data_IF_141724395120
#
_entry.id   IF_141724395120
#
_cell.length_a   1.000
_cell.length_b   1.000
_cell.length_c   1.000
_cell.angle_alpha   90.00
_cell.angle_beta   90.00
_cell.angle_gamma   90.00
#
_symmetry.space_group_name_H-M   'P 1'
#
loop_
_entity.id
_entity.type
_entity.pdbx_description
1 polymer ?
#
# COMPACT_ATOMS: atom_id res chain seq x y z
N UNK A 1 -46.06 -11.66 -65.44
CA UNK A 1 -45.71 -12.63 -64.27
C UNK A 1 -45.40 -12.81 -63.21
N UNK A 2 -45.48 -13.25 -62.26
CA UNK A 2 -45.27 -12.68 -60.67
C UNK A 2 -43.89 -13.01 -60.35
N UNK A 3 -42.68 -11.99 -60.44
CA UNK A 3 -41.78 -12.14 -59.47
C UNK A 3 -41.28 -13.00 -58.16
N UNK A 4 -42.21 -13.54 -57.54
CA UNK A 4 -42.45 -13.89 -56.34
C UNK A 4 -42.12 -15.82 -56.07
N UNK A 5 -42.10 -16.77 -57.43
CA UNK A 5 -41.66 -17.47 -57.32
C UNK A 5 -39.90 -17.42 -57.15
N UNK A 6 -39.27 -16.58 -57.31
CA UNK A 6 -37.61 -16.32 -57.04
C UNK A 6 -36.87 -16.33 -55.59
N UNK A 7 -38.01 -15.67 -54.21
CA UNK A 7 -37.58 -15.33 -53.52
C UNK A 7 -37.36 -16.81 -52.47
N UNK A 8 -38.13 -17.83 -52.90
CA UNK A 8 -38.39 -19.17 -52.18
C UNK A 8 -37.55 -20.37 -52.16
N UNK A 9 -35.76 -20.17 -53.04
CA UNK A 9 -35.03 -21.10 -53.47
C UNK A 9 -34.04 -20.80 -52.39
N UNK A 10 -33.69 -19.50 -52.33
CA UNK A 10 -32.32 -19.42 -51.33
C UNK A 10 -32.86 -18.33 -50.39
N UNK A 11 -32.25 -19.02 -49.19
CA UNK A 11 -32.54 -17.76 -47.90
C UNK A 11 -31.84 -16.93 -48.14
N UNK A 12 -32.17 -15.40 -48.59
CA UNK A 12 -31.29 -14.03 -48.83
C UNK A 12 -31.21 -13.42 -47.38
N UNK A 13 -30.06 -13.37 -47.08
CA UNK A 13 -29.14 -12.48 -46.06
C UNK A 13 -29.58 -11.35 -46.32
N UNK A 14 -30.81 -10.88 -44.77
CA UNK A 14 -30.97 -9.62 -44.58
C UNK A 14 -29.99 -8.93 -43.64
N UNK A 15 -28.95 -8.82 -44.38
CA UNK A 15 -28.07 -8.22 -43.02
C UNK A 15 -26.99 -8.78 -42.61
N UNK A 16 -25.54 -8.13 -42.68
CA UNK A 16 -24.86 -9.22 -41.33
C UNK A 16 -24.97 -8.72 -40.25
N UNK A 17 -24.93 -8.79 -38.90
CA UNK A 17 -24.87 -8.36 -37.52
C UNK A 17 -23.06 -8.36 -37.58
N UNK A 18 -22.77 -6.88 -37.87
CA UNK A 18 -21.47 -6.84 -36.91
C UNK A 18 -21.44 -6.78 -35.54
N UNK A 19 -20.17 -7.68 -35.02
CA UNK A 19 -20.19 -8.10 -33.74
C UNK A 19 -19.67 -6.47 -32.94
N UNK A 20 -19.77 -5.77 -32.39
CA UNK A 20 -19.95 -4.40 -31.35
C UNK A 20 -18.15 -5.09 -30.63
N UNK A 21 -17.33 -3.62 -31.12
CA UNK A 21 -16.14 -4.00 -30.27
C UNK A 21 -16.47 -3.87 -29.14
N UNK A 22 -15.37 -5.02 -28.39
CA UNK A 22 -15.62 -5.24 -27.04
C UNK A 22 -15.18 -4.17 -26.27
N UNK A 23 -15.85 -3.72 -25.11
CA UNK A 23 -15.52 -2.66 -23.96
C UNK A 23 -13.66 -2.80 -23.93
N UNK A 24 -12.87 -2.27 -23.71
CA UNK A 24 -11.54 -2.16 -23.03
C UNK A 24 -11.55 -3.10 -21.94
N UNK A 25 -10.29 -3.35 -21.35
CA UNK A 25 -10.21 -4.10 -20.21
C UNK A 25 -9.37 -3.43 -19.02
N UNK A 26 -9.92 -2.17 -17.85
CA UNK A 26 -8.91 -1.71 -17.36
C UNK A 26 -8.76 -2.70 -16.27
N UNK A 27 -6.62 -2.53 -16.61
CA UNK A 27 -6.33 -2.67 -15.54
C UNK A 27 -5.69 -2.16 -14.31
N UNK A 28 -5.88 -1.78 -13.33
CA UNK A 28 -5.78 -1.07 -12.18
C UNK A 28 -4.69 -1.70 -10.65
N UNK A 29 -3.64 -0.89 -10.73
CA UNK A 29 -3.06 -1.14 -9.50
C UNK A 29 -3.07 -0.12 -8.78
N UNK A 30 -3.81 -1.10 -7.31
CA UNK A 30 -3.72 0.25 -5.95
C UNK A 30 -3.49 -0.31 -4.88
N UNK A 31 -2.64 1.17 -3.66
CA UNK A 31 -2.34 0.16 -2.60
C UNK A 31 -3.38 -0.17 -1.92
N UNK A 32 -3.65 -1.55 -1.11
CA UNK A 32 -4.15 -2.38 -0.07
C UNK A 32 -4.68 -1.42 1.23
N UNK A 33 -4.00 -0.33 1.18
CA UNK A 33 -4.59 0.98 2.23
C UNK A 33 -5.24 1.68 2.34
N UNK A 34 -5.31 2.09 1.09
CA UNK A 34 -6.19 3.49 1.15
C UNK A 34 -6.67 3.71 -0.27
N UNK A 35 -6.09 2.32 -1.41
CA UNK A 35 -6.86 1.79 -2.64
C UNK A 35 -6.53 3.54 -3.78
N UNK A 36 -5.62 3.47 -3.53
CA UNK A 36 -4.77 5.40 -4.36
C UNK A 36 -3.52 4.24 -5.06
N UNK A 37 -3.25 4.93 -6.82
CA UNK A 37 -2.48 4.37 -7.26
C UNK A 37 -1.04 4.98 -6.88
N UNK A 38 0.07 3.87 -7.19
CA UNK A 38 1.41 4.12 -6.87
C UNK A 38 1.78 4.85 -7.88
N UNK A 39 2.60 6.26 -7.53
CA UNK A 39 3.50 6.84 -8.32
C UNK A 39 4.73 6.72 -8.96
N UNK A 40 4.61 6.59 -9.78
CA UNK A 40 5.38 5.89 -10.82
C UNK A 40 5.49 4.51 -11.03
N UNK A 41 5.01 3.50 -10.95
CA UNK A 41 4.40 2.39 -11.55
C UNK A 41 4.50 2.49 -12.96
N UNK A 42 4.65 1.40 -13.62
CA UNK A 42 4.88 1.22 -15.27
C UNK A 42 4.30 -0.19 -15.25
N UNK A 43 3.72 -0.89 -16.28
CA UNK A 43 3.16 -2.21 -16.70
C UNK A 43 3.46 -2.56 -18.05
N UNK A 44 4.35 -3.55 -18.38
CA UNK A 44 3.99 -4.22 -19.64
C UNK A 44 2.90 -5.11 -19.59
N UNK A 45 2.24 -5.09 -21.11
CA UNK A 45 1.22 -6.12 -21.32
C UNK A 45 1.25 -6.83 -22.52
N UNK A 46 1.99 -8.34 -22.00
CA UNK A 46 2.03 -9.43 -22.82
C UNK A 46 3.47 -9.08 -23.70
N UNK A 47 4.17 -8.21 -22.85
CA UNK A 47 5.59 -8.76 -23.29
C UNK A 47 5.94 -6.76 -24.36
N UNK A 48 4.60 -6.48 -24.34
CA UNK A 48 4.53 -5.03 -24.83
C UNK A 48 5.42 -4.25 -24.37
N UNK A 49 5.58 -2.80 -24.84
CA UNK A 49 6.76 -1.53 -24.02
C UNK A 49 5.22 -1.44 -22.94
N UNK A 50 6.04 -1.27 -21.67
CA UNK A 50 5.74 -0.49 -20.63
C UNK A 50 5.13 1.16 -20.92
N UNK A 51 4.02 0.95 -20.37
CA UNK A 51 3.05 1.82 -19.91
C UNK A 51 3.02 2.40 -18.77
N UNK A 52 2.71 3.52 -18.59
CA UNK A 52 2.81 4.21 -16.82
C UNK A 52 1.11 4.20 -17.05
N UNK A 53 0.83 3.61 -15.42
CA UNK A 53 -0.98 3.97 -15.10
C UNK A 53 -1.26 4.95 -14.80
N UNK A 54 -2.32 5.62 -15.08
CA UNK A 54 -2.49 6.83 -15.41
C UNK A 54 -3.21 7.49 -13.71
N UNK A 55 -4.14 8.71 -13.56
CA UNK A 55 -4.25 9.40 -12.37
C UNK A 55 -5.00 8.48 -11.64
N UNK A 56 -5.78 7.55 -12.02
CA UNK A 56 -6.72 6.52 -11.41
C UNK A 56 -5.95 5.29 -11.42
N UNK A 57 -4.80 5.01 -11.28
CA UNK A 57 -3.94 3.86 -11.49
C UNK A 57 -4.27 2.69 -12.00
N UNK A 58 -4.67 3.19 -13.08
CA UNK A 58 -5.50 2.04 -14.27
C UNK A 58 -4.32 2.52 -15.66
N UNK A 59 -4.46 1.12 -16.30
CA UNK A 59 -4.60 0.52 -17.84
C UNK A 59 -5.21 0.53 -18.93
N UNK A 60 -5.81 0.82 -19.69
CA UNK A 60 -6.52 0.05 -21.05
C UNK A 60 -6.21 -0.75 -21.44
N UNK A 61 -6.13 -2.17 -21.87
CA UNK A 61 -6.31 -3.44 -22.33
C UNK A 61 -7.13 -3.93 -23.22
N UNK A 62 -6.40 -3.99 -24.67
CA UNK A 62 -7.72 -4.29 -25.78
C UNK A 62 -7.81 -6.28 -25.45
N UNK A 63 -9.42 -6.05 -25.35
CA UNK A 63 -10.09 -7.18 -25.07
C UNK A 63 -9.91 -8.08 -26.32
N UNK A 64 -9.74 -9.60 -26.41
CA UNK A 64 -10.11 -10.67 -27.58
C UNK A 64 -11.42 -11.19 -26.86
N UNK A 65 -12.26 -11.41 -27.86
CA UNK A 65 -13.12 -12.05 -28.19
C UNK A 65 -13.94 -13.33 -27.34
N UNK A 66 -12.61 -13.91 -27.47
CA UNK A 66 -13.06 -15.27 -27.03
C UNK A 66 -12.25 -15.27 -24.86
N UNK A 67 -12.13 -14.22 -24.94
CA UNK A 67 -11.68 -13.98 -23.49
C UNK A 67 -10.01 -14.34 -23.56
N UNK A 68 -9.17 -14.13 -22.63
CA UNK A 68 -7.81 -14.96 -22.65
C UNK A 68 -7.08 -14.64 -21.75
N UNK A 69 -5.75 -14.62 -21.51
CA UNK A 69 -4.58 -14.22 -20.55
C UNK A 69 -4.00 -12.98 -20.84
N UNK A 70 -4.13 -12.32 -19.60
CA UNK A 70 -2.98 -11.59 -19.89
C UNK A 70 -1.44 -11.82 -18.95
N UNK A 71 -0.58 -11.69 -19.83
CA UNK A 71 0.91 -11.26 -18.63
C UNK A 71 1.52 -9.54 -18.14
N UNK A 72 1.32 -9.83 -17.41
CA UNK A 72 1.74 -8.09 -16.84
C UNK A 72 3.28 -8.25 -16.41
N UNK A 73 3.64 -7.61 -16.57
CA UNK A 73 5.17 -7.22 -15.79
C UNK A 73 5.35 -5.62 -15.33
N UNK A 74 4.90 -5.51 -13.77
CA UNK A 74 4.97 -4.37 -12.87
C UNK A 74 6.27 -3.80 -12.75
N UNK A 75 6.74 -2.56 -12.98
CA UNK A 75 8.37 -1.74 -12.98
C UNK A 75 7.48 -0.55 -11.78
N UNK A 76 8.80 -0.75 -11.31
CA UNK A 76 8.84 0.53 -9.99
C UNK A 76 8.04 0.49 -8.75
N UNK A 77 7.60 -0.79 -8.85
CA UNK A 77 6.98 -1.26 -7.50
C UNK A 77 7.84 -2.19 -6.57
N UNK A 78 8.18 -2.23 -5.59
CA UNK A 78 8.77 -3.17 -4.75
C UNK A 78 8.36 -4.82 -4.98
N UNK A 79 8.82 -5.59 -5.71
CA UNK A 79 8.04 -6.44 -5.85
C UNK A 79 7.60 -7.84 -4.84
N UNK A 80 8.11 -7.33 -3.16
CA UNK A 80 7.72 -7.85 -1.57
C UNK A 80 5.75 -7.40 -1.93
N UNK A 81 5.55 -6.44 -2.24
CA UNK A 81 4.28 -5.48 -2.01
C UNK A 81 3.36 -5.95 -3.38
N UNK A 82 3.76 -6.78 -4.21
CA UNK A 82 3.12 -7.23 -5.29
C UNK A 82 2.48 -8.33 -4.89
N UNK A 83 1.06 -8.85 -5.77
CA UNK A 83 0.90 -10.20 -5.33
C UNK A 83 1.29 -11.23 -5.55
N UNK A 84 1.80 -12.55 -4.62
CA UNK A 84 2.47 -13.18 -4.69
C UNK A 84 3.83 -13.25 -4.70
N UNK A 85 4.53 -11.55 -4.69
CA UNK A 85 5.91 -11.21 -4.21
C UNK A 85 6.52 -11.14 -5.43
N UNK A 86 5.99 -10.87 -6.59
CA UNK A 86 6.73 -11.06 -7.83
C UNK A 86 5.99 -9.89 -8.90
N UNK A 87 6.78 -9.30 -9.92
CA UNK A 87 6.58 -8.17 -10.54
C UNK A 87 5.64 -8.85 -11.73
N UNK A 88 5.77 -10.21 -12.40
CA UNK A 88 5.57 -10.70 -13.25
C UNK A 88 4.03 -11.35 -12.55
N UNK A 89 2.82 -11.08 -13.25
CA UNK A 89 1.33 -11.08 -12.89
C UNK A 89 0.88 -11.89 -14.01
N UNK A 90 -0.45 -13.34 -13.68
CA UNK A 90 -1.11 -13.52 -14.87
C UNK A 90 -2.08 -13.44 -14.30
N UNK A 91 -3.62 -12.96 -15.40
CA UNK A 91 -4.71 -12.74 -15.31
C UNK A 91 -5.19 -13.50 -16.11
N UNK A 92 -6.32 -14.39 -16.12
CA UNK A 92 -7.55 -14.66 -16.71
C UNK A 92 -8.62 -13.72 -16.80
N UNK A 93 -9.25 -13.22 -18.17
CA UNK A 93 -10.37 -12.64 -18.37
C UNK A 93 -11.20 -13.32 -19.38
N UNK A 94 -12.41 -13.39 -18.46
CA UNK A 94 -13.29 -14.34 -19.74
C UNK A 94 -14.09 -12.69 -20.82
N UNK A 95 -15.20 -12.76 -21.66
CA UNK A 95 -15.54 -12.30 -22.56
C UNK A 95 -16.42 -11.03 -22.31
N UNK A 96 -16.91 -11.60 -21.33
CA UNK A 96 -18.29 -10.31 -20.71
C UNK A 96 -17.79 -10.24 -19.01
N UNK A 97 -16.68 -10.29 -18.98
CA UNK A 97 -16.31 -9.98 -17.45
C UNK A 97 -16.33 -8.75 -16.98
N UNK A 98 -16.68 -8.21 -15.61
CA UNK A 98 -16.56 -6.58 -15.75
C UNK A 98 -15.19 -6.12 -16.43
N UNK A 99 -15.53 -4.43 -16.74
CA UNK A 99 -14.31 -3.90 -17.49
C UNK A 99 -13.29 -3.43 -16.95
N UNK A 100 -12.90 -3.85 -15.41
CA UNK A 100 -11.90 -3.61 -14.89
C UNK A 100 -11.30 -4.56 -13.64
N UNK A 101 -10.33 -4.93 -13.95
CA UNK A 101 -9.32 -6.02 -13.34
C UNK A 101 -8.72 -5.07 -11.72
N UNK A 102 -8.44 -5.07 -10.83
CA UNK A 102 -8.05 -4.89 -9.67
C UNK A 102 -6.56 -5.87 -9.03
N UNK A 103 -5.84 -5.14 -9.14
CA UNK A 103 -4.43 -5.88 -8.28
C UNK A 103 -3.67 -4.78 -6.96
N UNK A 104 -4.10 -5.04 -5.44
CA UNK A 104 -3.74 -4.80 -4.46
C UNK A 104 -2.38 -4.81 -4.48
N UNK A 105 -1.60 -3.99 -4.16
CA UNK A 105 -0.28 -3.14 -3.71
C UNK A 105 -0.36 -3.62 -2.22
N UNK A 106 0.11 -4.76 -1.65
CA UNK A 106 0.37 -5.08 -0.44
C UNK A 106 1.47 -3.98 0.53
N UNK A 107 0.28 -3.11 1.24
CA UNK A 107 0.89 -2.22 3.00
C UNK A 107 1.47 -3.21 3.78
N UNK A 108 2.58 -3.39 3.77
CA UNK A 108 3.43 -3.67 4.81
C UNK A 108 4.03 -2.83 6.01
N UNK A 109 3.79 -2.85 6.95
CA UNK A 109 4.52 -1.88 7.98
C UNK A 109 5.27 -2.78 8.79
N UNK A 110 5.92 -2.37 9.31
CA UNK A 110 7.51 -2.26 10.28
C UNK A 110 6.73 -1.52 11.61
N UNK A 111 7.16 -1.83 12.70
CA UNK A 111 6.50 -1.24 13.96
C UNK A 111 7.49 -1.38 14.85
N UNK A 112 8.78 -0.96 15.11
CA UNK A 112 9.65 -1.34 16.27
C UNK A 112 10.31 -0.03 17.13
N UNK A 113 10.83 -0.32 18.19
CA UNK A 113 11.71 0.55 19.25
C UNK A 113 13.13 0.41 19.04
N UNK A 114 13.64 1.53 19.14
CA UNK A 114 15.33 1.62 18.82
C UNK A 114 15.74 2.09 20.38
N UNK A 115 16.44 0.98 21.31
CA UNK A 115 16.48 1.44 22.68
C UNK A 115 17.81 3.35 22.45
N UNK A 116 18.05 3.83 23.40
CA UNK A 116 18.65 4.91 24.19
C UNK A 116 20.20 4.21 23.24
N UNK A 117 21.47 5.07 22.64
CA UNK A 117 22.22 4.44 22.65
C UNK A 117 23.32 4.75 23.88
N UNK A 118 23.54 3.21 24.55
CA UNK A 118 24.52 3.79 25.76
C UNK A 118 25.99 4.54 25.85
N UNK A 119 26.43 4.02 24.33
CA UNK A 119 27.66 5.27 23.89
C UNK A 119 27.15 6.66 23.73
N UNK A 120 26.08 7.44 23.69
CA UNK A 120 25.81 8.57 23.80
C UNK A 120 26.16 9.32 25.09
N UNK A 121 25.79 8.65 26.49
CA UNK A 121 25.59 8.60 27.51
C UNK A 121 27.54 9.15 27.82
N UNK A 122 28.07 8.37 26.88
CA UNK A 122 29.71 8.77 27.77
C UNK A 122 30.39 9.64 27.29
N UNK A 123 29.84 9.77 25.64
CA UNK A 123 30.30 11.23 25.12
C UNK A 123 29.62 12.46 25.97
N UNK A 124 28.30 12.72 26.06
CA UNK A 124 28.11 13.93 26.83
C UNK A 124 28.05 14.30 28.29
N UNK A 125 28.51 12.64 29.38
CA UNK A 125 29.18 13.07 30.42
C UNK A 125 30.20 13.72 30.11
N UNK A 126 31.12 13.73 29.46
CA UNK A 126 32.59 14.59 29.03
C UNK A 126 32.44 15.80 29.30
N UNK A 127 31.28 16.29 28.51
CA UNK A 127 30.98 17.80 28.20
C UNK A 127 30.21 18.56 29.30
N UNK A 128 29.36 17.84 30.10
CA UNK A 128 28.67 18.24 31.40
C UNK A 128 29.16 18.83 32.41
N UNK A 129 30.37 19.66 32.08
CA UNK A 129 31.09 20.82 32.91
C UNK A 129 30.51 21.42 33.46
N UNK A 130 30.23 21.57 34.71
CA UNK A 130 29.10 22.27 36.09
C UNK A 130 27.92 22.22 36.02
N UNK A 131 27.23 21.10 36.20
CA UNK A 131 26.12 20.86 37.74
C UNK A 131 24.71 20.42 37.20
N UNK A 132 24.70 21.44 35.30
CA UNK A 132 23.18 21.01 34.93
C UNK A 132 22.94 19.28 34.85
N UNK A 133 22.16 18.64 35.16
CA UNK A 133 22.15 17.13 34.91
C UNK A 133 21.12 16.96 33.55
N UNK A 134 21.90 15.95 32.81
CA UNK A 134 21.51 15.90 31.41
C UNK A 134 20.13 15.47 31.42
N UNK A 135 19.65 15.04 30.37
CA UNK A 135 17.79 14.43 30.02
C UNK A 135 18.31 13.37 30.36
N UNK A 136 17.72 12.22 30.65
CA UNK A 136 17.90 10.66 30.17
C UNK A 136 17.73 10.60 29.21
N UNK A 137 18.76 9.92 28.32
CA UNK A 137 18.30 9.27 26.88
C UNK A 137 17.53 8.77 26.62
N UNK A 138 16.46 9.35 25.41
CA UNK A 138 15.15 8.43 25.28
C UNK A 138 15.18 7.57 23.98
N UNK A 139 14.73 6.17 24.17
CA UNK A 139 14.79 5.24 22.79
C UNK A 139 13.27 5.46 22.30
N UNK A 140 13.55 5.18 20.55
CA UNK A 140 12.30 5.83 19.70
C UNK A 140 11.76 5.09 19.02
N UNK A 141 10.75 4.86 19.10
CA UNK A 141 9.54 4.37 18.08
C UNK A 141 9.36 4.47 16.79
N UNK A 142 9.43 3.61 15.45
CA UNK A 142 9.70 3.76 14.56
C UNK A 142 8.37 3.40 13.84
N UNK A 143 7.93 3.68 12.48
CA UNK A 143 7.05 3.07 11.86
C UNK A 143 8.07 2.94 10.42
N UNK A 144 7.85 2.21 9.44
CA UNK A 144 8.61 1.41 8.30
C UNK A 144 7.73 1.46 7.53
N UNK A 145 7.54 0.94 6.04
CA UNK A 145 7.00 -0.12 4.92
C UNK A 145 8.20 -0.61 4.30
N UNK A 146 9.48 -0.47 4.96
CA UNK A 146 10.71 -1.37 4.07
C UNK A 146 11.11 -2.00 5.12
N UNK A 147 11.28 -2.92 4.90
CA UNK A 147 12.25 -4.08 5.43
C UNK A 147 13.21 -3.30 5.98
N UNK A 148 14.25 -3.11 4.72
CA UNK A 148 15.76 -2.58 4.79
C UNK A 148 15.57 -1.06 5.68
N UNK A 149 14.49 -0.55 5.78
CA UNK A 149 14.80 0.45 6.65
C UNK A 149 14.76 0.48 8.16
N UNK A 150 14.37 -0.87 8.69
CA UNK A 150 14.36 -1.41 9.79
C UNK A 150 15.91 -1.44 10.68
N UNK A 151 16.23 -0.84 11.37
CA UNK A 151 17.38 -0.76 12.28
C UNK A 151 17.69 -1.96 12.61
N UNK A 152 19.51 -2.14 13.08
CA UNK A 152 19.82 -3.70 13.16
C UNK A 152 19.56 -3.93 14.97
N UNK A 153 19.35 -3.04 15.74
CA UNK A 153 19.22 -2.51 17.04
C UNK A 153 17.59 -2.47 17.42
N UNK A 154 16.91 -2.69 16.31
CA UNK A 154 15.23 -2.61 16.60
C UNK A 154 14.96 -3.99 17.20
N UNK A 155 14.05 -3.43 18.24
CA UNK A 155 13.61 -4.01 19.14
C UNK A 155 11.43 -4.60 18.98
N UNK A 156 11.24 -5.61 18.98
CA UNK A 156 9.72 -5.83 18.85
C UNK A 156 9.06 -4.89 20.01
N UNK A 157 7.94 -4.85 20.09
CA UNK A 157 7.20 -4.13 20.89
C UNK A 157 5.98 -4.92 21.38
N UNK A 158 5.50 -4.52 22.79
CA UNK A 158 4.19 -4.81 23.73
C UNK A 158 3.09 -4.18 23.52
N UNK A 159 2.13 -4.06 22.42
CA UNK A 159 1.14 -3.41 22.90
C UNK A 159 -0.06 -3.50 21.91
N UNK A 160 -0.59 -2.39 21.22
CA UNK A 160 -1.59 -2.60 20.33
C UNK A 160 -1.17 -1.22 18.86
N UNK A 161 -1.16 -1.84 18.01
CA UNK A 161 -1.48 -0.74 16.78
C UNK A 161 -2.42 -0.65 16.43
N UNK A 162 -2.81 0.39 16.70
CA UNK A 162 -4.76 0.99 16.27
C UNK A 162 -4.28 1.27 14.93
N UNK A 163 -5.72 0.90 13.88
CA UNK A 163 -5.04 0.98 12.38
C UNK A 163 -6.97 1.35 11.92
N UNK A 164 -7.51 2.43 12.22
CA UNK A 164 -8.64 2.78 12.14
C UNK A 164 -8.61 2.44 10.52
N UNK A 165 -9.97 2.27 9.90
CA UNK A 165 -10.41 2.15 8.72
C UNK A 165 -9.68 0.92 8.08
N UNK A 166 -8.90 0.15 8.82
CA UNK A 166 -8.73 -1.20 8.07
C UNK A 166 -9.65 -2.34 8.28
N UNK A 167 -9.44 -3.66 7.78
CA UNK A 167 -9.94 -4.77 7.95
C UNK A 167 -9.44 -5.20 9.01
N UNK A 168 -8.57 -4.82 9.71
CA UNK A 168 -7.81 -5.20 11.31
C UNK A 168 -8.17 -4.83 12.31
N UNK A 169 -8.58 -3.35 11.92
CA UNK A 169 -9.10 -2.22 12.81
C UNK A 169 -8.11 -2.44 14.08
N UNK A 170 -7.47 -3.11 14.58
CA UNK A 170 -6.00 -2.69 15.16
C UNK A 170 -5.20 -4.34 15.52
N UNK A 171 -3.97 -4.02 15.73
CA UNK A 171 -3.14 -5.05 15.70
C UNK A 171 -2.32 -5.62 16.83
N UNK A 172 -2.20 -6.59 17.48
CA UNK A 172 -1.29 -6.90 18.67
C UNK A 172 -0.39 -7.20 18.63
N UNK A 173 0.50 -5.78 19.04
CA UNK A 173 2.05 -6.19 19.23
C UNK A 173 2.18 -7.30 20.46
N UNK A 174 3.16 -8.56 19.96
CA UNK A 174 3.31 -9.26 21.70
C UNK A 174 4.47 -9.54 21.70
N UNK A 175 5.43 -8.32 21.36
CA UNK A 175 6.74 -8.57 21.34
C UNK A 175 7.53 -9.07 20.81
N UNK A 176 7.40 -10.33 19.80
CA UNK A 176 7.99 -11.17 18.91
C UNK A 176 8.40 -10.62 17.64
N UNK A 177 7.48 -9.86 17.21
CA UNK A 177 8.01 -9.43 15.89
C UNK A 177 8.25 -7.59 16.00
N UNK A 178 8.62 -7.10 14.79
CA UNK A 178 8.86 -6.15 14.42
C UNK A 178 7.84 -5.89 13.38
N UNK A 179 7.41 -6.53 12.63
CA UNK A 179 6.77 -7.13 11.24
C UNK A 179 7.10 -7.96 10.09
N UNK A 180 6.46 -8.13 8.86
CA UNK A 180 5.56 -6.74 8.38
C UNK A 180 4.05 -7.42 9.05
N UNK A 181 3.79 -6.49 9.41
CA UNK A 181 1.94 -6.19 9.50
C UNK A 181 1.41 -5.77 8.28
N UNK A 182 0.24 -6.59 7.70
CA UNK A 182 -0.42 -6.17 6.69
C UNK A 182 -1.41 -5.43 6.96
N UNK A 183 -1.75 -4.00 6.45
CA UNK A 183 -2.86 -3.49 6.11
C UNK A 183 -3.52 -3.62 4.88
N UNK A 184 -5.02 -3.69 5.46
CA UNK A 184 -5.94 -3.51 3.89
C UNK A 184 -7.28 -2.93 4.48
N UNK A 185 -7.19 -1.68 3.71
CA UNK A 185 -8.24 -0.51 3.47
C UNK A 185 -9.61 -1.52 3.59
N UNK A 186 -10.53 -1.18 4.27
CA UNK A 186 -12.33 -1.25 4.71
C UNK A 186 -12.26 -0.56 3.25
N UNK A 187 -13.28 -1.52 1.98
CA UNK A 187 -13.53 -0.95 1.02
C UNK A 187 -14.27 0.52 1.34
N UNK A 188 -14.01 1.93 0.55
CA UNK A 188 -14.95 2.92 1.00
C UNK A 188 -16.31 2.10 0.62
N UNK A 189 -17.48 3.12 0.92
CA UNK A 189 -18.75 3.08 1.00
C UNK A 189 -18.74 4.55 -0.44
N UNK A 190 -19.15 3.60 -1.19
CA UNK A 190 -19.16 4.43 -2.79
C UNK A 190 -19.68 5.95 -2.68
N UNK A 191 -18.50 6.62 -3.04
CA UNK A 191 -18.31 7.86 -3.09
C UNK A 191 -17.78 8.76 -2.57
N UNK A 192 -16.94 8.19 -0.73
CA UNK A 192 -16.34 8.95 0.35
C UNK A 192 -14.87 9.27 -0.20
N UNK A 193 -14.44 10.76 0.27
CA UNK A 193 -13.24 10.61 0.11
C UNK A 193 -12.43 9.83 0.74
N UNK A 194 -11.27 9.23 0.05
CA UNK A 194 -10.42 8.27 0.06
C UNK A 194 -9.52 9.03 0.96
N UNK A 195 -9.48 8.84 2.61
CA UNK A 195 -8.32 9.20 3.47
C UNK A 195 -7.28 7.94 3.20
N UNK A 196 -6.17 7.88 4.10
CA UNK A 196 -4.98 7.54 3.65
C UNK A 196 -5.32 6.91 5.14
N UNK A 197 -5.45 5.60 5.14
CA UNK A 197 -5.50 4.60 6.52
C UNK A 197 -4.40 5.25 7.16
N UNK A 198 -3.28 4.85 6.82
CA UNK A 198 -1.91 4.80 7.12
C UNK A 198 -1.97 6.51 8.23
N UNK A 199 -2.45 7.44 7.78
CA UNK A 199 -2.16 8.52 8.54
C UNK A 199 -3.48 8.53 9.88
N UNK A 200 -4.20 7.42 10.09
CA UNK A 200 -4.71 7.53 11.10
C UNK A 200 -4.14 6.56 12.02
N UNK A 201 -3.26 5.94 11.96
CA UNK A 201 -2.28 5.07 12.86
C UNK A 201 -1.98 5.99 14.05
N UNK A 202 -2.10 4.63 14.92
CA UNK A 202 -1.47 5.00 16.81
C UNK A 202 -0.78 3.77 16.80
N UNK A 203 0.32 4.22 17.90
CA UNK A 203 0.09 2.82 18.33
C UNK A 203 0.16 3.40 20.11
N UNK A 204 -0.25 2.20 20.73
CA UNK A 204 -0.50 2.04 22.22
C UNK A 204 0.40 1.50 23.16
N UNK A 205 1.45 1.25 23.70
CA UNK A 205 2.38 0.43 23.92
C UNK A 205 2.25 -0.25 25.81
N UNK A 206 2.29 -0.57 25.81
CA UNK A 206 2.47 -1.25 27.43
C UNK A 206 3.70 -0.65 27.86
N UNK A 207 3.80 0.01 29.04
CA UNK A 207 4.87 0.34 29.89
C UNK A 207 6.01 -0.55 30.24
N UNK A 208 7.42 -0.58 29.44
CA UNK A 208 8.67 -1.46 29.62
C UNK A 208 8.86 -0.66 31.34
N UNK A 209 9.58 -1.56 31.83
CA UNK A 209 9.98 -1.60 33.43
C UNK A 209 11.15 -0.28 33.13
N UNK A 210 10.69 1.02 33.82
CA UNK A 210 11.32 2.09 34.02
C UNK A 210 11.71 2.89 33.10
N UNK A 211 10.24 3.05 32.05
CA UNK A 211 10.04 4.01 30.79
C UNK A 211 8.40 4.04 30.87
N UNK A 212 8.29 4.99 30.35
CA UNK A 212 7.35 5.73 30.33
C UNK A 212 7.20 6.34 28.73
N UNK A 213 5.69 5.18 27.72
CA UNK A 213 5.71 5.69 26.17
C UNK A 213 5.24 7.24 25.99
N UNK A 214 5.52 7.85 25.24
CA UNK A 214 5.13 8.97 24.91
C UNK A 214 4.81 9.75 23.66
N UNK A 215 3.40 9.38 23.05
CA UNK A 215 3.08 9.36 21.54
C UNK A 215 3.79 10.86 21.02
N UNK A 216 3.97 11.01 19.68
CA UNK A 216 4.36 12.16 19.05
C UNK A 216 2.42 13.05 18.67
N UNK A 217 2.67 14.02 19.68
CA UNK A 217 1.60 14.86 19.02
C UNK A 217 1.42 15.96 18.34
N UNK A 218 1.03 16.83 17.39
CA UNK A 218 0.54 16.09 16.04
C UNK A 218 1.11 14.73 15.69
N UNK A 219 0.29 14.09 15.11
CA UNK A 219 0.70 12.52 14.65
C UNK A 219 1.62 13.05 13.79
N UNK A 220 2.86 12.43 13.26
CA UNK A 220 3.40 13.01 12.37
C UNK A 220 2.99 12.29 10.84
N UNK A 221 2.42 11.22 10.54
CA UNK A 221 1.30 10.59 9.64
C UNK A 221 0.19 11.25 9.14
N UNK A 222 -0.42 11.95 10.38
CA UNK A 222 -1.66 12.83 10.21
C UNK A 222 -0.72 14.05 9.35
N UNK A 223 -0.53 14.73 10.02
CA UNK A 223 0.44 16.31 9.67
C UNK A 223 0.76 16.11 8.19
N UNK A 224 1.64 14.58 7.47
CA UNK A 224 1.83 14.90 6.93
C UNK A 224 0.69 14.73 5.48
N UNK A 225 -0.07 13.91 5.93
CA UNK A 225 -1.40 13.71 4.99
C UNK A 225 -1.94 15.15 4.93
N UNK A 226 -2.16 16.26 5.83
CA UNK A 226 -3.04 17.21 5.55
C UNK A 226 -2.25 18.27 4.96
N UNK A 227 -1.05 17.91 5.23
CA UNK A 227 0.01 19.03 4.37
C UNK A 227 0.16 18.52 2.91
N UNK A 228 0.55 17.46 2.57
CA UNK A 228 0.56 16.81 1.18
C UNK A 228 -0.48 15.99 0.42
N UNK A 229 -1.43 15.80 1.03
CA UNK A 229 -2.42 14.44 0.96
C UNK A 229 -2.12 13.76 0.34
N UNK A 230 -2.00 12.39 -0.90
CA UNK A 230 -1.75 11.22 -1.75
C UNK A 230 -1.64 9.93 -0.41
N UNK A 231 -0.98 9.38 -0.43
CA UNK A 231 -0.80 7.87 0.44
C UNK A 231 0.46 8.09 1.20
N UNK A 232 0.53 7.64 2.50
CA UNK A 232 1.86 7.61 3.24
C UNK A 232 2.48 6.42 3.03
N UNK A 233 1.91 5.44 2.37
CA UNK A 233 2.61 4.28 2.16
C UNK A 233 3.89 4.39 1.26
N UNK A 234 3.64 5.29 0.61
CA UNK A 234 4.67 5.88 -0.93
C UNK A 234 6.14 6.53 0.30
N UNK A 235 5.61 7.45 0.71
CA UNK A 235 6.69 8.25 1.83
C UNK A 235 7.44 7.28 2.86
N UNK A 236 6.57 6.53 3.46
CA UNK A 236 7.13 5.37 4.63
C UNK A 236 8.29 4.72 3.70
N UNK A 237 7.78 4.33 1.99
CA UNK A 237 8.85 3.44 1.63
C UNK A 237 10.47 4.21 1.31
N UNK A 238 10.06 5.65 1.67
CA UNK A 238 11.39 6.44 1.54
C UNK A 238 12.30 6.76 2.53
N UNK A 239 11.19 6.83 3.48
CA UNK A 239 12.13 7.23 4.96
C UNK A 239 10.50 6.95 5.93
N UNK A 240 11.51 5.60 7.38
CA UNK A 240 10.40 5.60 8.10
C UNK A 240 10.54 7.02 8.80
N UNK A 241 9.59 6.81 10.26
CA UNK A 241 9.36 7.98 10.88
C UNK A 241 8.96 7.48 12.52
N UNK A 242 9.46 8.39 13.20
CA UNK A 242 9.51 7.94 14.34
C UNK A 242 7.85 8.41 15.13
N UNK A 243 6.99 7.85 15.33
CA UNK A 243 5.65 7.83 16.11
C UNK A 243 5.58 8.36 17.42
N UNK A 244 7.00 8.21 18.39
CA UNK A 244 6.72 8.61 19.83
C UNK A 244 7.99 7.89 20.80
N UNK A 245 8.24 8.30 21.71
CA UNK A 245 9.23 7.84 22.68
C UNK A 245 9.19 7.38 23.66
N UNK A 246 10.05 6.36 24.44
CA UNK A 246 10.27 5.76 25.68
C UNK A 246 11.32 6.82 26.37
N UNK A 247 10.64 7.56 27.36
CA UNK A 247 11.51 8.10 28.55
C UNK A 247 11.81 7.14 29.60
N UNK A 248 12.92 7.52 30.16
CA UNK A 248 12.66 6.75 31.85
C UNK A 248 11.95 7.02 32.90
N UNK A 249 11.55 6.64 33.67
CA UNK A 249 10.69 7.35 35.05
C UNK A 249 11.62 7.26 36.16
#
# INVERSE_FOLDING_TARGET
GCELFRLTQCPSAVGNFKPLPLPALGVSLLTSCCRRPFCGATVSVNGKAALPFDEDGSVEVMRRRNGGQLALSVESVPSYMLPGGRSCLVAWYAPLEPPRMFFDIGCPVWVYYVPPDDEEEEEEEDVAAEGEALPPLEGTLWLACDADQVADEAMPLRGLLECPGTQEGSIVLDGSTTGPFYLHSLAPAEGGPVECTIAALSVRMEAKDGFAYRAKDPSPLAERCEELGGCEMQRLLACPVVLGFLRPT
#
